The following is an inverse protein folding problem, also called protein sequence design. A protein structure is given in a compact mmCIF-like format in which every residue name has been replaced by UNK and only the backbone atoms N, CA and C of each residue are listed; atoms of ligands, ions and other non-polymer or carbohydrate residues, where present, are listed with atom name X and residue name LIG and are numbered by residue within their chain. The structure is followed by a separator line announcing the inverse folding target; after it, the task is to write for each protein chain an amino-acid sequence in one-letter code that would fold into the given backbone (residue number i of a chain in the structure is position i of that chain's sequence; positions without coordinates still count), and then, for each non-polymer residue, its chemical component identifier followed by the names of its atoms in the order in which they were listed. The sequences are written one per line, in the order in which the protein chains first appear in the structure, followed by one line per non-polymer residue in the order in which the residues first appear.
data_IF_966167911337
#
_entry.id   IF_966167911337
#
_cell.length_a   1.000
_cell.length_b   1.000
_cell.length_c   1.000
_cell.angle_alpha   90.00
_cell.angle_beta   90.00
_cell.angle_gamma   90.00
#
_symmetry.space_group_name_H-M   'P 1'
#
loop_
_entity.id
_entity.type
_entity.pdbx_description
1 polymer ?
#
# COMPACT_ATOMS: atom_id res chain seq x y z
N UNK A 1 17.65 -38.35 -23.56
CA UNK A 1 16.43 -37.91 -22.22
C UNK A 1 16.04 -36.65 -22.76
N UNK A 2 15.30 -36.18 -23.58
CA UNK A 2 15.05 -34.22 -23.51
C UNK A 2 14.85 -34.24 -22.32
N UNK A 3 15.32 -33.68 -21.41
CA UNK A 3 14.91 -32.76 -20.38
C UNK A 3 13.97 -31.69 -21.14
N UNK A 4 13.31 -31.26 -21.24
CA UNK A 4 12.06 -30.27 -21.93
C UNK A 4 12.71 -29.21 -20.66
N UNK A 5 12.63 -28.23 -21.19
CA UNK A 5 13.16 -26.65 -20.68
C UNK A 5 11.94 -26.76 -19.78
N UNK A 6 12.20 -26.28 -18.43
CA UNK A 6 11.04 -26.05 -17.72
C UNK A 6 9.89 -24.99 -18.12
N UNK A 7 8.57 -25.19 -18.20
CA UNK A 7 8.45 -23.99 -18.63
C UNK A 7 8.33 -23.02 -17.35
N UNK A 8 8.33 -21.73 -17.99
CA UNK A 8 8.58 -20.58 -17.15
C UNK A 8 7.82 -20.28 -16.21
N UNK A 9 7.65 -20.55 -14.58
CA UNK A 9 6.94 -20.33 -13.86
C UNK A 9 6.23 -18.55 -13.82
N UNK A 10 5.17 -18.76 -13.70
CA UNK A 10 4.70 -17.34 -13.47
C UNK A 10 5.39 -16.24 -12.28
N UNK A 11 5.88 -15.06 -12.55
CA UNK A 11 6.08 -14.11 -11.93
C UNK A 11 5.30 -12.96 -11.08
N UNK A 12 5.83 -13.44 -10.19
CA UNK A 12 5.11 -12.02 -8.57
C UNK A 12 6.45 -11.10 -8.68
N UNK A 13 6.36 -10.14 -9.16
CA UNK A 13 7.06 -9.26 -8.60
C UNK A 13 6.46 -7.65 -8.03
N UNK A 14 8.09 -7.57 -7.40
CA UNK A 14 8.36 -6.51 -6.66
C UNK A 14 9.15 -5.27 -7.13
N UNK A 15 9.08 -4.06 -6.92
CA UNK A 15 9.58 -2.79 -7.30
C UNK A 15 9.88 -2.23 -6.46
N UNK A 16 11.05 -2.18 -5.42
CA UNK A 16 11.10 -1.81 -4.26
C UNK A 16 12.66 -0.56 -3.88
N UNK A 17 12.68 0.48 -3.70
CA UNK A 17 13.57 1.20 -3.66
C UNK A 17 13.84 2.29 -2.56
N UNK A 18 14.78 2.82 -2.02
CA UNK A 18 14.54 4.09 -1.30
C UNK A 18 14.24 4.23 0.45
N UNK A 19 13.40 4.60 0.99
CA UNK A 19 13.16 4.23 2.17
C UNK A 19 13.05 2.99 2.51
N UNK A 20 13.72 2.64 3.84
CA UNK A 20 13.38 1.59 4.58
C UNK A 20 11.78 1.04 4.93
N UNK A 21 11.14 1.98 4.97
CA UNK A 21 9.54 1.51 5.18
C UNK A 21 9.41 0.74 4.42
N UNK A 22 9.61 0.97 2.95
CA UNK A 22 9.14 0.02 1.64
C UNK A 22 9.31 -1.29 1.90
N UNK A 23 10.49 -1.36 2.07
CA UNK A 23 11.20 -2.74 1.89
C UNK A 23 10.74 -3.81 2.95
N UNK A 24 10.43 -3.06 4.49
CA UNK A 24 9.72 -3.51 5.82
C UNK A 24 8.26 -3.83 5.00
N UNK A 25 7.58 -3.04 4.27
CA UNK A 25 6.40 -3.64 3.44
C UNK A 25 6.38 -4.17 2.70
N UNK A 26 7.47 -4.42 1.76
CA UNK A 26 7.65 -6.05 0.63
C UNK A 26 8.08 -7.10 1.58
N UNK A 27 8.95 -6.92 3.16
CA UNK A 27 9.25 -8.18 3.32
C UNK A 27 7.92 -8.95 3.98
N UNK A 28 7.37 -7.86 4.33
CA UNK A 28 5.93 -8.24 4.85
C UNK A 28 4.65 -9.07 3.91
N UNK A 29 4.69 -7.86 3.19
CA UNK A 29 3.80 -8.73 1.83
C UNK A 29 3.92 -10.02 0.95
N UNK A 30 5.61 -10.12 1.08
CA UNK A 30 6.28 -11.35 0.47
C UNK A 30 5.54 -12.81 1.17
N UNK A 31 6.08 -12.53 2.56
CA UNK A 31 5.30 -13.14 3.69
C UNK A 31 4.35 -13.59 3.73
N UNK A 32 3.28 -13.13 3.79
CA UNK A 32 2.03 -12.85 3.10
C UNK A 32 1.50 -14.02 2.39
N UNK A 33 2.25 -13.88 1.24
CA UNK A 33 1.97 -14.44 0.00
C UNK A 33 2.67 -15.98 0.26
N UNK A 34 3.59 -16.21 1.38
CA UNK A 34 4.26 -17.24 0.91
C UNK A 34 3.39 -18.39 2.32
N UNK A 35 2.72 -17.83 3.42
CA UNK A 35 2.02 -18.35 4.19
C UNK A 35 0.70 -19.26 3.69
N UNK A 36 0.71 -18.19 2.32
CA UNK A 36 -0.93 -18.99 1.36
C UNK A 36 -0.13 -20.02 0.49
N UNK A 37 0.55 -19.81 -0.44
CA UNK A 37 1.71 -20.67 -0.81
C UNK A 37 1.82 -22.08 -0.25
N UNK A 38 2.24 -22.38 1.06
CA UNK A 38 2.25 -22.92 1.78
C UNK A 38 1.33 -24.13 1.81
N UNK A 39 0.21 -23.55 1.98
CA UNK A 39 -1.10 -24.47 1.99
C UNK A 39 -1.39 -24.99 0.69
N UNK A 40 -1.29 -24.21 -0.32
CA UNK A 40 -1.79 -24.78 -1.64
C UNK A 40 -0.33 -25.42 -2.27
N UNK A 41 -0.59 -26.99 -2.05
CA UNK A 41 -0.09 -27.98 -2.73
C UNK A 41 0.07 -27.94 -4.20
N UNK A 42 1.20 -27.59 -4.71
CA UNK A 42 1.44 -27.80 -6.40
C UNK A 42 1.60 -26.27 -6.96
N UNK A 43 1.38 -25.22 -6.27
CA UNK A 43 1.10 -23.98 -6.62
C UNK A 43 2.69 -23.62 -6.91
N UNK A 44 3.06 -23.71 -8.09
CA UNK A 44 4.71 -23.21 -8.19
C UNK A 44 5.08 -22.09 -9.17
N UNK A 45 4.71 -20.65 -8.35
CA UNK A 45 5.19 -19.09 -8.47
C UNK A 45 6.63 -18.77 -8.05
N UNK A 46 7.19 -17.94 -8.87
CA UNK A 46 8.48 -17.31 -8.62
C UNK A 46 8.30 -15.62 -8.62
N UNK A 47 8.89 -15.55 -7.25
CA UNK A 47 8.65 -14.59 -6.46
C UNK A 47 10.14 -13.36 -7.18
N UNK A 48 10.20 -12.09 -7.42
CA UNK A 48 11.23 -11.33 -8.28
C UNK A 48 11.10 -9.88 -7.43
N UNK A 49 12.39 -9.68 -6.87
CA UNK A 49 12.25 -8.02 -6.54
C UNK A 49 13.85 -7.32 -6.68
N UNK A 50 13.02 -6.11 -7.65
CA UNK A 50 13.79 -5.13 -7.75
C UNK A 50 13.89 -4.16 -7.01
N UNK A 51 15.63 -4.36 -6.17
CA UNK A 51 15.59 -3.43 -5.12
C UNK A 51 17.06 -2.76 -5.27
N UNK A 52 17.23 -1.30 -4.72
CA UNK A 52 18.75 -1.01 -4.44
C UNK A 52 19.28 -1.54 -3.02
N UNK A 53 17.83 -2.25 -2.09
CA UNK A 53 19.04 -2.87 -0.83
C UNK A 53 18.83 -4.46 -1.05
N UNK A 54 19.86 -4.77 -1.29
CA UNK A 54 19.08 -6.96 -1.47
C UNK A 54 18.93 -7.01 -0.03
N UNK A 55 19.48 -6.63 1.38
CA UNK A 55 19.76 -7.10 2.38
C UNK A 55 18.36 -7.91 3.10
N UNK A 56 16.87 -6.92 3.09
CA UNK A 56 16.14 -7.33 3.66
C UNK A 56 15.50 -8.36 3.33
N UNK A 57 15.72 -9.29 1.78
CA UNK A 57 15.58 -10.17 1.42
C UNK A 57 16.01 -11.31 1.33
N UNK A 58 17.26 -11.53 1.96
CA UNK A 58 18.19 -12.40 2.04
C UNK A 58 17.33 -14.00 2.71
N UNK A 59 16.44 -13.50 3.44
CA UNK A 59 16.30 -14.61 4.22
C UNK A 59 14.74 -15.18 3.57
N UNK A 60 14.76 -14.78 2.39
CA UNK A 60 13.40 -15.39 1.76
C UNK A 60 13.33 -15.91 0.10
N UNK A 61 12.36 -16.60 0.25
CA UNK A 61 13.25 -17.89 -1.27
C UNK A 61 12.54 -16.50 -2.68
N UNK A 62 13.25 -15.58 -2.63
CA UNK A 62 13.21 -14.75 -3.78
C UNK A 62 14.37 -14.66 -4.63
N UNK A 63 13.94 -14.14 -5.78
CA UNK A 63 15.37 -13.44 -6.98
C UNK A 63 15.40 -12.39 -6.66
N UNK A 64 16.75 -11.84 -5.66
CA UNK A 64 16.68 -9.87 -5.91
C UNK A 64 17.11 -9.82 -7.39
N UNK A 65 16.93 -8.84 -7.85
CA UNK A 65 17.29 -8.06 -9.22
C UNK A 65 18.25 -6.61 -8.64
N UNK A 66 19.38 -6.42 -9.04
CA UNK A 66 19.82 -5.12 -8.70
C UNK A 66 18.85 -4.31 -9.19
N UNK A 67 18.89 -3.29 -8.61
CA UNK A 67 18.22 -1.95 -8.91
C UNK A 67 19.29 -0.74 -8.89
N UNK A 68 20.33 -0.70 -9.58
CA UNK A 68 20.93 0.74 -9.40
C UNK A 68 20.69 2.08 -9.89
N UNK A 69 21.47 3.05 -9.22
CA UNK A 69 20.56 4.46 -9.42
C UNK A 69 20.81 4.96 -10.65
N UNK A 70 21.35 3.92 -11.38
CA UNK A 70 21.61 4.51 -13.13
C UNK A 70 20.27 4.06 -13.56
N UNK A 71 19.96 2.68 -13.62
CA UNK A 71 19.08 2.06 -14.12
C UNK A 71 17.48 2.56 -13.73
N UNK A 72 17.40 2.85 -12.53
CA UNK A 72 16.36 3.72 -11.63
C UNK A 72 16.01 4.86 -12.79
N UNK A 73 17.42 5.67 -13.06
CA UNK A 73 17.22 6.92 -13.30
C UNK A 73 16.48 6.83 -15.16
N UNK A 74 16.84 5.78 -15.78
CA UNK A 74 16.59 5.64 -17.31
C UNK A 74 15.28 5.36 -17.22
N UNK A 75 15.02 4.41 -16.18
CA UNK A 75 13.40 3.88 -16.38
C UNK A 75 12.31 5.34 -15.78
N UNK A 76 12.91 6.13 -15.04
CA UNK A 76 12.37 7.60 -15.15
C UNK A 76 12.28 8.43 -16.03
N UNK A 77 13.33 8.08 -17.41
CA UNK A 77 13.29 9.09 -18.16
C UNK A 77 12.10 8.70 -19.02
N UNK A 78 11.75 10.17 -20.18
CA UNK A 78 12.80 11.69 -20.03
C UNK A 78 12.17 12.25 -18.91
N UNK A 79 11.01 12.32 -18.13
CA UNK A 79 10.73 13.35 -17.22
C UNK A 79 11.38 12.86 -15.98
N UNK A 80 11.69 11.78 -15.49
CA UNK A 80 12.11 12.13 -13.84
C UNK A 80 10.96 11.35 -13.10
N UNK A 81 9.36 10.80 -13.97
CA UNK A 81 8.39 10.49 -13.43
C UNK A 81 8.62 9.15 -12.68
N UNK A 82 8.66 8.92 -11.15
CA UNK A 82 9.32 7.66 -10.86
C UNK A 82 8.12 6.04 -10.93
N UNK A 83 6.94 6.85 -11.11
CA UNK A 83 5.74 5.48 -11.27
C UNK A 83 6.17 4.87 -12.93
N UNK A 84 6.58 5.61 -13.78
CA UNK A 84 6.59 4.75 -14.49
C UNK A 84 7.24 3.81 -15.12
N UNK A 85 8.65 3.24 -13.88
CA UNK A 85 9.56 2.43 -13.45
C UNK A 85 8.39 1.33 -13.29
N UNK A 86 7.39 1.31 -12.51
CA UNK A 86 6.42 0.37 -12.75
C UNK A 86 6.08 -0.67 -13.58
N UNK A 87 5.89 0.49 -14.96
CA UNK A 87 5.29 -0.45 -16.28
C UNK A 87 6.78 -0.91 -17.20
N UNK A 88 7.64 -0.22 -16.64
CA UNK A 88 8.85 -0.69 -17.34
C UNK A 88 9.48 -1.92 -16.80
N UNK A 89 9.43 -1.89 -15.31
CA UNK A 89 10.09 -3.45 -14.81
C UNK A 89 9.13 -4.79 -15.26
N UNK A 90 7.76 -4.38 -15.01
CA UNK A 90 6.77 -5.52 -15.83
C UNK A 90 6.48 -5.61 -17.28
N UNK A 91 7.09 -4.27 -17.84
CA UNK A 91 7.48 -5.12 -19.45
C UNK A 91 8.79 -5.71 -19.38
N UNK A 92 9.75 -5.59 -18.88
CA UNK A 92 11.21 -6.05 -18.81
C UNK A 92 10.93 -7.84 -18.71
N UNK A 93 9.64 -7.83 -17.38
CA UNK A 93 9.40 -9.38 -16.86
C UNK A 93 9.26 -10.23 -17.66
N UNK A 94 8.21 -9.66 -18.52
CA UNK A 94 7.05 -10.13 -19.81
C UNK A 94 8.33 -10.62 -20.85
N UNK A 95 9.54 -10.08 -20.82
CA UNK A 95 9.98 -10.36 -21.69
C UNK A 95 10.85 -11.55 -21.64
N UNK A 96 10.57 -12.16 -20.43
CA UNK A 96 11.20 -13.53 -19.85
C UNK A 96 9.77 -14.55 -19.54
N UNK A 97 8.88 -13.89 -19.26
CA UNK A 97 8.15 -14.66 -18.95
C UNK A 97 6.67 -14.57 -19.60
N UNK A 98 5.76 -15.46 -19.66
CA UNK A 98 4.41 -15.81 -20.32
C UNK A 98 3.81 -14.77 -19.46
N UNK A 99 3.44 -14.97 -17.78
CA UNK A 99 3.04 -14.28 -17.14
C UNK A 99 3.75 -13.65 -16.01
N UNK A 100 3.18 -12.33 -15.61
CA UNK A 100 3.88 -11.52 -14.93
C UNK A 100 2.74 -10.78 -14.05
N UNK A 101 2.97 -10.89 -12.63
CA UNK A 101 2.41 -9.47 -11.64
C UNK A 101 3.26 -8.88 -11.12
N UNK A 102 3.00 -7.34 -11.52
CA UNK A 102 3.64 -6.22 -10.68
C UNK A 102 2.50 -5.91 -9.62
N UNK A 103 3.17 -5.88 -8.12
CA UNK A 103 2.21 -5.46 -6.69
C UNK A 103 3.36 -4.35 -5.70
N UNK A 104 2.53 -3.68 -5.92
CA UNK A 104 2.69 -2.91 -4.78
C UNK A 104 2.99 -3.29 -3.25
N UNK A 105 3.98 -2.63 -2.57
CA UNK A 105 4.93 -2.92 -1.57
C UNK A 105 3.89 -2.75 -0.16
N UNK A 106 2.82 -1.62 -0.07
CA UNK A 106 1.96 -1.91 0.99
C UNK A 106 0.71 -2.60 0.53
N UNK A 107 1.18 -3.95 0.03
CA UNK A 107 0.01 -4.85 0.44
C UNK A 107 0.27 -5.95 0.86
N UNK A 108 -1.43 -7.05 1.56
CA UNK A 108 -0.84 -8.42 1.86
C UNK A 108 -1.84 -9.17 1.56
N UNK A 109 -1.75 -10.44 1.33
CA UNK A 109 -2.31 -11.69 0.92
C UNK A 109 -3.52 -12.04 1.72
N UNK A 110 -4.62 -12.45 1.11
CA UNK A 110 -6.10 -13.14 1.76
C UNK A 110 -6.05 -14.38 1.28
N UNK A 111 -6.08 -14.42 -0.02
CA UNK A 111 -5.83 -15.96 -0.71
C UNK A 111 -4.62 -16.22 -1.35
N UNK A 112 -4.65 -17.53 -1.77
CA UNK A 112 -3.13 -17.81 -2.78
C UNK A 112 -3.26 -16.89 -3.53
N UNK A 113 -1.64 -16.31 -3.97
CA UNK A 113 -1.38 -15.81 -5.27
C UNK A 113 -1.85 -16.48 -6.57
N UNK A 114 -1.93 -17.73 -6.33
CA UNK A 114 -2.26 -18.41 -7.76
C UNK A 114 -3.30 -17.85 -8.12
N UNK A 115 -4.28 -17.47 -7.54
CA UNK A 115 -5.80 -17.22 -7.91
C UNK A 115 -5.48 -15.86 -8.39
N UNK A 116 -4.77 -14.97 -8.66
CA UNK A 116 -4.29 -13.99 -9.39
C UNK A 116 -3.86 -14.25 -10.71
N UNK A 117 -2.99 -15.03 -10.69
CA UNK A 117 -2.73 -15.69 -12.30
C UNK A 117 -3.41 -16.43 -13.00
N UNK A 118 -4.49 -16.63 -12.31
CA UNK A 118 -6.20 -17.39 -12.80
C UNK A 118 -7.07 -16.51 -13.71
N UNK A 119 -6.30 -15.23 -13.15
CA UNK A 119 -7.17 -14.22 -13.51
C UNK A 119 -6.39 -13.49 -15.12
N UNK A 120 -5.24 -14.01 -15.03
CA UNK A 120 -4.52 -13.58 -16.03
C UNK A 120 -4.53 -14.29 -17.55
N UNK A 121 -4.98 -14.02 -18.65
CA UNK A 121 -5.53 -14.53 -19.38
C UNK A 121 -4.80 -13.67 -20.54
N UNK A 122 -4.41 -14.23 -22.06
CA UNK A 122 -4.43 -13.40 -23.05
C UNK A 122 -5.81 -12.78 -23.21
N UNK A 123 -5.59 -11.09 -23.56
CA UNK A 123 -6.55 -10.23 -23.99
C UNK A 123 -6.88 -9.72 -22.67
N UNK A 124 -6.26 -9.68 -21.23
CA UNK A 124 -6.70 -10.16 -19.64
C UNK A 124 -5.99 -8.64 -19.23
N UNK A 125 -6.55 -7.21 -18.51
CA UNK A 125 -5.29 -6.96 -17.47
C UNK A 125 -5.78 -7.66 -16.44
N UNK A 126 -5.37 -7.72 -15.19
CA UNK A 126 -5.43 -7.39 -13.56
C UNK A 126 -5.25 -6.22 -13.41
N UNK A 127 -5.71 -5.66 -12.75
CA UNK A 127 -5.92 -4.53 -11.49
C UNK A 127 -5.85 -4.65 -10.12
N UNK A 128 -6.04 -3.97 -9.39
CA UNK A 128 -6.29 -3.94 -8.07
C UNK A 128 -7.39 -3.84 -7.91
N UNK A 129 -7.89 -2.30 -8.35
CA UNK A 129 -9.40 -2.30 -8.61
C UNK A 129 -10.02 -1.27 -9.41
N UNK A 130 -11.05 -1.02 -9.95
CA UNK A 130 -11.53 0.19 -10.07
C UNK A 130 -11.71 1.25 -9.59
N UNK A 131 -11.64 2.04 -9.77
CA UNK A 131 -12.19 3.67 -9.49
C UNK A 131 -13.77 3.92 -9.83
N UNK A 132 -13.32 5.15 -10.36
CA UNK A 132 -14.81 5.77 -11.58
C UNK A 132 -14.79 5.78 -12.59
N UNK A 133 -15.45 5.63 -13.75
CA UNK A 133 -15.57 6.64 -15.01
C UNK A 133 -14.85 7.80 -14.74
N UNK A 134 -13.94 7.89 -15.95
CA UNK A 134 -13.48 9.48 -16.38
C UNK A 134 -14.69 10.34 -15.78
N UNK A 135 -15.27 10.50 -16.93
CA UNK A 135 -16.40 11.42 -16.65
C UNK A 135 -17.31 11.65 -15.31
N UNK A 136 -16.99 11.00 -14.69
CA UNK A 136 -17.74 11.03 -13.53
C UNK A 136 -17.12 11.52 -12.67
N UNK A 137 -15.65 11.98 -12.97
CA UNK A 137 -14.74 12.98 -12.02
C UNK A 137 -14.01 14.04 -12.78
N UNK A 138 -15.11 14.87 -12.74
CA UNK A 138 -14.73 16.16 -13.71
C UNK A 138 -13.97 17.54 -12.52
N UNK A 139 -13.95 17.14 -11.35
CA UNK A 139 -13.01 18.11 -10.55
C UNK A 139 -11.50 17.49 -10.66
N UNK A 140 -11.46 16.34 -11.01
CA UNK A 140 -9.91 15.51 -10.83
C UNK A 140 -8.59 16.62 -11.26
N UNK A 141 -7.91 16.50 -11.39
CA UNK A 141 -6.27 17.58 -12.04
C UNK A 141 -6.81 16.86 -13.51
N UNK A 142 -6.48 15.59 -13.40
CA UNK A 142 -6.17 14.85 -14.77
C UNK A 142 -7.26 15.47 -15.79
N UNK A 143 -8.92 15.15 -15.58
CA UNK A 143 -9.76 15.50 -15.84
C UNK A 143 -9.83 17.16 -16.44
N UNK A 144 -9.92 17.99 -16.02
CA UNK A 144 -9.67 19.09 -16.27
C UNK A 144 -8.41 19.64 -16.89
N UNK A 145 -6.98 18.69 -17.03
CA UNK A 145 -5.74 18.97 -17.59
C UNK A 145 -6.19 18.34 -18.86
N UNK A 146 -6.53 17.39 -18.94
CA UNK A 146 -6.14 16.57 -20.07
C UNK A 146 -7.54 15.88 -20.94
N UNK A 147 -8.48 16.20 -20.67
CA UNK A 147 -9.87 15.53 -21.41
C UNK A 147 -9.81 16.26 -22.78
N UNK A 148 -9.09 17.85 -23.19
CA UNK A 148 -9.44 17.81 -24.21
C UNK A 148 -8.55 17.31 -25.44
N UNK A 149 -7.38 17.00 -24.75
CA UNK A 149 -5.88 16.56 -25.70
C UNK A 149 -6.51 15.13 -26.30
N UNK A 150 -6.85 14.21 -24.87
CA UNK A 150 -7.27 12.87 -24.78
C UNK A 150 -8.38 12.66 -26.05
N UNK A 151 -9.75 13.60 -25.89
CA UNK A 151 -10.69 13.78 -27.10
C UNK A 151 -9.81 13.98 -28.45
N UNK A 152 -9.26 14.81 -28.48
CA UNK A 152 -8.16 15.05 -30.01
C UNK A 152 -7.52 13.85 -30.75
N UNK A 153 -6.79 13.01 -29.56
CA UNK A 153 -6.26 11.82 -29.70
C UNK A 153 -7.09 10.81 -29.83
N UNK A 154 -8.29 10.63 -29.81
CA UNK A 154 -9.17 10.11 -29.79
C UNK A 154 -8.91 8.27 -28.95
N UNK A 155 -8.16 8.27 -27.89
CA UNK A 155 -7.73 7.56 -27.24
C UNK A 155 -8.30 7.20 -25.79
N UNK A 156 -9.47 8.09 -25.21
CA UNK A 156 -10.25 8.21 -24.16
C UNK A 156 -11.26 8.93 -24.46
N UNK A 157 -12.55 8.19 -23.66
CA UNK A 157 -13.64 9.16 -23.11
C UNK A 157 -14.39 9.10 -22.11
N UNK A 158 -15.66 9.55 -21.65
CA UNK A 158 -16.08 9.59 -20.27
C UNK A 158 -16.71 8.36 -19.94
N UNK A 159 -16.25 7.60 -20.64
CA UNK A 159 -16.86 5.88 -20.46
C UNK A 159 -16.06 5.41 -19.47
N UNK A 160 -14.70 5.52 -20.03
CA UNK A 160 -13.60 4.76 -19.82
C UNK A 160 -13.20 4.89 -18.11
N UNK A 161 -13.19 3.45 -17.50
CA UNK A 161 -12.95 3.39 -16.08
C UNK A 161 -11.72 3.89 -15.51
N UNK A 162 -11.07 4.12 -14.88
CA UNK A 162 -10.15 4.53 -14.08
C UNK A 162 -9.51 3.55 -13.11
N UNK A 163 -8.35 3.04 -13.29
CA UNK A 163 -7.81 1.78 -12.46
C UNK A 163 -7.13 2.09 -11.44
N UNK A 164 -6.55 1.35 -10.24
CA UNK A 164 -5.69 1.40 -9.33
C UNK A 164 -4.47 0.33 -9.62
N UNK A 165 -3.19 0.73 -10.48
CA UNK A 165 -2.23 0.12 -10.48
C UNK A 165 -1.60 -0.71 -9.16
N UNK A 166 -2.30 -0.48 -7.88
CA UNK A 166 -1.63 -1.66 -6.87
C UNK A 166 -0.68 -2.74 -7.45
N UNK A 167 -2.08 -3.37 -7.92
CA UNK A 167 -1.53 -4.43 -8.38
C UNK A 167 -1.73 -4.31 -10.12
N UNK A 168 -0.30 -5.42 -11.10
CA UNK A 168 -0.96 -5.01 -12.60
C UNK A 168 -0.53 -6.61 -13.11
N UNK A 169 -0.77 -6.79 -13.57
CA UNK A 169 -1.42 -8.43 -14.12
C UNK A 169 -1.42 -8.21 -15.72
N UNK A 170 -0.52 -8.99 -16.84
CA UNK A 170 -0.56 -9.09 -17.80
C UNK A 170 0.31 -10.69 -18.82
N UNK A 171 -0.83 -11.08 -19.85
CA UNK A 171 0.43 -12.00 -20.18
C UNK A 171 1.31 -11.48 -20.94
N UNK A 172 2.11 -12.39 -21.98
CA UNK A 172 3.37 -11.85 -22.44
C UNK A 172 2.62 -10.95 -23.87
N UNK A 173 1.69 -11.88 -24.25
CA UNK A 173 1.12 -11.56 -25.80
C UNK A 173 0.47 -9.92 -25.20
N UNK A 174 0.04 -9.81 -24.44
CA UNK A 174 -0.78 -8.48 -23.95
C UNK A 174 0.80 -7.26 -23.75
N UNK A 175 1.26 -7.81 -23.49
CA UNK A 175 2.87 -6.33 -23.06
C UNK A 175 3.19 -5.27 -23.84
N UNK A 176 2.47 -5.62 -24.99
CA UNK A 176 1.98 -3.76 -25.87
C UNK A 176 1.68 -2.53 -25.42
N UNK A 177 0.81 -3.46 -24.28
CA UNK A 177 -0.31 -2.40 -23.51
C UNK A 177 0.59 -1.32 -22.96
N UNK A 178 1.72 -2.10 -21.97
CA UNK A 178 1.92 -1.51 -21.34
C UNK A 178 3.74 -0.36 -22.25
N UNK A 179 3.90 -1.11 -23.25
CA UNK A 179 4.97 -0.02 -24.59
C UNK A 179 3.71 1.12 -24.79
N UNK A 180 2.66 1.11 -24.94
CA UNK A 180 1.44 2.27 -25.21
C UNK A 180 1.39 3.34 -23.41
N UNK A 181 1.43 2.54 -22.72
CA UNK A 181 0.98 3.43 -21.50
C UNK A 181 2.17 4.11 -21.06
N UNK A 182 3.74 3.39 -21.33
CA UNK A 182 4.40 4.26 -21.31
C UNK A 182 4.78 5.40 -22.25
N UNK A 183 4.36 5.29 -23.53
CA UNK A 183 4.11 6.26 -24.43
C UNK A 183 3.55 7.28 -23.91
N UNK A 184 2.22 6.91 -23.46
CA UNK A 184 1.48 8.02 -22.91
C UNK A 184 1.61 8.51 -21.79
N UNK A 185 2.59 7.80 -20.81
CA UNK A 185 2.80 8.81 -19.77
C UNK A 185 4.22 9.77 -20.40
N UNK A 186 4.75 9.05 -20.76
CA UNK A 186 5.96 10.51 -21.86
C UNK A 186 5.34 11.52 -22.46
N UNK A 187 4.21 11.29 -23.02
CA UNK A 187 3.07 12.39 -23.84
C UNK A 187 2.92 13.17 -22.74
N UNK A 188 2.17 12.81 -21.90
CA UNK A 188 0.84 13.37 -21.22
C UNK A 188 1.36 14.30 -19.94
N UNK A 189 2.96 13.57 -19.54
CA UNK A 189 3.28 14.02 -18.37
C UNK A 189 3.74 15.35 -18.25
N UNK A 190 4.14 15.94 -19.35
CA UNK A 190 4.06 17.63 -19.41
C UNK A 190 2.95 18.69 -19.42
N UNK A 191 1.70 17.82 -19.41
CA UNK A 191 0.29 18.20 -19.40
C UNK A 191 -0.33 18.13 -18.16
N UNK A 192 -0.35 17.18 -17.42
CA UNK A 192 -1.00 16.37 -16.30
C UNK A 192 -0.95 17.21 -14.59
N UNK A 193 -0.20 18.62 -14.91
CA UNK A 193 -0.21 19.50 -13.94
C UNK A 193 0.42 18.70 -12.69
N UNK A 194 1.17 18.03 -12.38
CA UNK A 194 1.47 16.93 -11.83
C UNK A 194 0.64 16.57 -10.93
N UNK A 195 -0.21 15.32 -11.59
CA UNK A 195 -0.97 14.72 -10.78
C UNK A 195 -0.15 12.78 -11.01
N UNK A 196 -0.66 12.78 -9.35
CA UNK A 196 -0.02 11.85 -8.79
C UNK A 196 0.02 10.06 -9.39
N UNK A 197 -1.24 10.20 -9.97
CA UNK A 197 -1.43 9.01 -10.67
C UNK A 197 -1.75 8.67 -12.11
N UNK A 198 -0.72 9.94 -12.52
CA UNK A 198 -0.90 9.61 -13.91
C UNK A 198 -0.57 7.96 -14.77
N UNK A 199 0.13 7.42 -13.91
CA UNK A 199 0.72 5.80 -14.29
C UNK A 199 -0.43 5.28 -14.19
N UNK A 200 -0.97 5.23 -13.18
CA UNK A 200 -2.49 4.47 -13.43
C UNK A 200 -3.51 4.61 -14.54
N UNK A 201 -3.70 6.27 -14.47
CA UNK A 201 -4.95 6.55 -16.14
C UNK A 201 -4.09 6.50 -17.13
N UNK A 202 -2.77 6.35 -17.77
CA UNK A 202 -2.17 5.85 -18.59
C UNK A 202 -2.46 4.29 -18.82
N UNK A 203 -2.41 3.61 -17.68
CA UNK A 203 -2.71 1.94 -18.46
C UNK A 203 -4.01 1.84 -18.13
N UNK A 204 -4.99 3.00 -18.23
CA UNK A 204 -6.49 2.57 -17.88
C UNK A 204 -6.75 3.43 -19.60
N UNK A 205 -6.26 4.58 -20.45
CA UNK A 205 -6.42 4.14 -21.35
C UNK A 205 -5.82 3.29 -22.43
N UNK A 206 -4.30 2.74 -21.97
CA UNK A 206 -3.68 1.85 -22.62
C UNK A 206 -4.71 0.43 -22.98
N UNK A 207 -5.31 0.14 -21.84
CA UNK A 207 -6.01 -1.03 -22.06
C UNK A 207 -7.61 -0.91 -22.10
N UNK A 208 -8.26 0.22 -22.43
CA UNK A 208 -9.29 0.71 -22.92
C UNK A 208 -9.95 0.23 -24.51
N UNK A 209 -10.70 -0.35 -24.24
CA UNK A 209 -11.53 -1.21 -25.61
C UNK A 209 -10.45 -1.85 -26.46
N UNK A 210 -9.19 -2.48 -25.71
CA UNK A 210 -7.86 -2.97 -25.95
C UNK A 210 -8.45 -4.57 -25.33
N UNK A 211 -8.41 -4.84 -24.24
CA UNK A 211 -8.36 -5.58 -23.09
C UNK A 211 -9.45 -5.62 -22.55
N UNK A 212 -10.32 -6.94 -22.02
CA UNK A 212 -10.80 -7.08 -20.16
C UNK A 212 -10.10 -7.06 -19.38
N UNK A 213 -10.78 -6.12 -18.64
CA UNK A 213 -10.37 -5.79 -17.35
C UNK A 213 -10.63 -6.12 -16.03
N UNK A 214 -9.64 -6.70 -14.88
CA UNK A 214 -10.41 -7.63 -13.85
C UNK A 214 -9.77 -6.93 -12.66
N UNK A 215 -10.63 -6.79 -11.88
CA UNK A 215 -9.93 -6.48 -10.37
C UNK A 215 -9.64 -7.68 -9.37
N UNK A 216 -8.51 -7.03 -8.60
CA UNK A 216 -8.62 -8.21 -7.14
C UNK A 216 -8.62 -7.61 -5.47
N UNK A 217 -9.91 -7.00 -5.73
CA UNK A 217 -9.72 -6.58 -4.36
C UNK A 217 -10.36 -7.50 -2.95
N UNK A 218 -10.83 -8.36 -3.37
CA UNK A 218 -11.22 -9.93 -2.99
C UNK A 218 -9.69 -10.59 -2.27
N UNK A 219 -8.72 -10.56 -2.80
CA UNK A 219 -7.47 -11.62 -2.98
C UNK A 219 -6.34 -10.74 -2.03
N UNK A 220 -6.41 -9.63 -1.93
CA UNK A 220 -5.09 -8.76 -1.84
C UNK A 220 -6.30 -7.40 -0.91
N UNK A 221 -5.52 -7.13 -0.17
CA UNK A 221 -5.44 -5.88 0.51
C UNK A 221 -4.41 -4.62 0.12
N UNK A 222 -5.26 -3.82 -0.17
CA UNK A 222 -4.05 -2.63 -0.88
C UNK A 222 -4.35 -1.24 0.04
N UNK A 223 -3.56 -1.23 1.55
CA UNK A 223 -3.78 0.02 2.06
C UNK A 223 -2.87 1.17 1.93
N UNK A 224 -3.80 1.84 0.78
CA UNK A 224 -3.03 2.80 0.74
C UNK A 224 -3.85 4.17 1.72
N UNK A 225 -5.06 3.81 2.39
CA UNK A 225 -5.26 5.18 3.62
C UNK A 225 -4.99 4.58 5.03
N UNK A 226 -4.62 5.14 5.57
CA UNK A 226 -4.11 5.23 6.97
C UNK A 226 -2.98 4.41 6.97
N UNK A 227 -2.01 4.36 6.54
CA UNK A 227 -0.76 3.70 6.22
C UNK A 227 -0.01 3.19 7.54
N UNK A 228 -0.02 4.46 7.99
CA UNK A 228 1.16 4.45 9.36
C UNK A 228 0.68 3.02 10.41
N UNK A 229 -0.85 2.74 10.35
CA UNK A 229 -1.81 2.03 11.66
C UNK A 229 -1.03 0.65 10.77
N UNK A 230 -1.22 0.08 9.83
CA UNK A 230 -0.52 -0.78 8.91
C UNK A 230 0.65 -0.90 9.05
N UNK A 231 1.32 0.11 8.96
CA UNK A 231 3.41 0.07 8.92
C UNK A 231 3.24 -0.27 10.30
N UNK A 232 2.76 0.20 11.58
CA UNK A 232 3.01 -0.33 13.02
C UNK A 232 3.02 -1.64 12.63
N UNK A 233 1.57 -2.70 12.48
CA UNK A 233 1.43 -3.78 12.55
C UNK A 233 2.82 -4.86 11.41
N UNK A 234 3.06 -4.44 10.60
CA UNK A 234 4.22 -4.82 9.78
C UNK A 234 5.56 -4.52 10.28
N UNK A 235 5.79 -3.44 11.18
CA UNK A 235 6.84 -3.06 12.05
C UNK A 235 6.74 -4.31 13.07
N UNK A 236 5.82 -4.71 13.62
CA UNK A 236 5.63 -5.53 15.38
C UNK A 236 6.14 -6.79 14.74
N UNK A 237 5.12 -7.28 13.36
CA UNK A 237 5.65 -8.79 12.96
C UNK A 237 7.28 -8.45 12.29
N UNK A 238 7.98 -7.76 11.81
CA UNK A 238 9.23 -7.33 10.80
C UNK A 238 9.84 -7.65 12.80
N UNK A 239 9.70 -7.16 13.82
CA UNK A 239 10.55 -6.66 15.12
C UNK A 239 10.77 -8.40 15.79
N UNK A 240 9.21 -9.24 15.58
CA UNK A 240 9.15 -9.98 15.83
C UNK A 240 9.86 -11.66 15.25
N UNK A 241 9.94 -11.71 13.94
CA UNK A 241 10.06 -12.71 12.74
C UNK A 241 11.36 -12.35 11.78
N UNK A 242 12.17 -10.89 12.07
CA UNK A 242 13.58 -10.87 11.25
C UNK A 242 14.80 -11.68 10.90
N UNK A 243 14.58 -12.57 11.92
CA UNK A 243 15.72 -13.17 12.15
C UNK A 243 15.22 -14.73 11.42
N UNK A 244 14.01 -15.08 10.95
CA UNK A 244 13.58 -15.99 10.52
C UNK A 244 12.14 -15.88 9.97
N UNK A 245 11.94 -15.25 8.59
CA UNK A 245 10.89 -14.52 7.94
C UNK A 245 9.51 -15.57 7.47
N UNK A 246 10.63 -16.72 7.37
CA UNK A 246 9.80 -17.77 6.58
C UNK A 246 9.80 -18.91 7.46
N UNK A 247 10.13 -19.03 8.92
CA UNK A 247 9.36 -20.28 10.00
C UNK A 247 8.11 -20.39 9.73
N UNK A 248 7.77 -21.44 10.38
CA UNK A 248 6.09 -21.93 10.22
C UNK A 248 4.93 -20.68 11.11
N UNK A 249 5.40 -19.97 12.25
CA UNK A 249 5.62 -19.64 13.29
C UNK A 249 5.25 -18.01 12.44
N UNK A 250 6.47 -17.05 11.93
CA UNK A 250 6.24 -16.59 11.25
C UNK A 250 5.24 -16.09 10.12
N UNK A 251 4.54 -17.28 9.26
CA UNK A 251 4.13 -17.26 8.55
C UNK A 251 2.57 -17.59 8.79
N UNK A 252 2.34 -18.36 10.25
CA UNK A 252 0.75 -18.32 10.85
C UNK A 252 0.63 -16.68 11.51
N UNK A 253 1.39 -16.04 11.57
CA UNK A 253 1.29 -14.52 12.93
C UNK A 253 1.31 -13.85 11.49
N UNK A 254 1.41 -14.24 9.70
CA UNK A 254 0.63 -13.24 8.94
C UNK A 254 -0.64 -13.43 9.51
N UNK A 255 -1.59 -14.09 9.15
CA UNK A 255 -2.81 -14.57 9.22
C UNK A 255 -3.54 -13.25 10.74
N UNK A 256 -2.59 -12.82 11.87
CA UNK A 256 -2.94 -11.88 12.62
C UNK A 256 -2.74 -10.71 12.27
N UNK A 257 -2.12 -10.59 11.20
CA UNK A 257 -1.39 -8.78 10.86
C UNK A 257 -3.19 -8.78 9.92
N UNK A 258 -4.10 -7.61 10.98
CA UNK A 258 -5.81 -7.87 10.01
C UNK A 258 -5.85 -6.61 9.64
N UNK A 259 -6.58 -6.93 8.36
CA UNK A 259 -6.80 -5.59 7.30
C UNK A 259 -7.67 -4.83 7.61
N UNK A 260 -8.81 -4.99 8.49
CA UNK A 260 -9.17 -3.59 9.70
C UNK A 260 -8.58 -2.99 10.51
N UNK A 261 -9.18 -1.85 10.41
CA UNK A 261 -8.46 -0.73 10.68
C UNK A 261 -8.80 -1.33 12.85
N UNK A 262 -7.74 -1.15 13.94
CA UNK A 262 -7.56 -1.83 14.77
C UNK A 262 -8.63 -0.49 15.84
N UNK A 263 -9.73 -0.46 15.98
CA UNK A 263 -10.37 0.75 16.18
C UNK A 263 -11.29 -0.54 17.67
N UNK A 264 -11.25 0.59 18.63
CA UNK A 264 -12.13 -0.51 19.62
C UNK A 264 -13.49 -0.84 19.47
N UNK A 265 -14.26 -2.00 20.07
CA UNK A 265 -15.34 -2.37 19.81
C UNK A 265 -16.41 -0.88 19.82
N UNK A 266 -17.56 -0.87 19.30
CA UNK A 266 -18.65 -0.04 19.37
C UNK A 266 -19.15 0.46 20.25
N UNK A 267 -19.69 -0.44 21.50
CA UNK A 267 -19.82 -0.01 22.56
C UNK A 267 -18.37 0.57 23.36
N UNK A 268 -17.46 0.49 23.10
CA UNK A 268 -16.53 0.89 23.59
C UNK A 268 -16.14 2.40 23.02
N UNK A 269 -17.01 2.44 21.76
CA UNK A 269 -16.47 3.86 21.61
C UNK A 269 -17.44 4.49 21.88
N UNK A 270 -18.66 4.09 22.25
CA UNK A 270 -19.52 4.79 23.04
C UNK A 270 -19.27 5.27 23.97
N UNK A 271 -18.44 4.28 24.89
CA UNK A 271 -18.43 4.96 26.59
C UNK A 271 -17.12 6.12 26.10
N UNK A 272 -16.45 6.33 25.52
CA UNK A 272 -15.13 6.87 25.22
C UNK A 272 -15.92 7.82 24.99
N UNK A 273 -17.08 7.41 23.71
CA UNK A 273 -17.90 9.38 23.44
C UNK A 273 -18.29 9.74 24.62
N UNK A 274 -19.28 8.96 25.42
CA UNK A 274 -19.83 9.24 26.46
C UNK A 274 -19.12 10.33 27.93
N UNK A 275 -17.91 9.45 28.33
CA UNK A 275 -17.12 9.81 29.35
C UNK A 275 -16.46 11.04 29.06
N UNK A 276 -16.51 11.33 27.28
CA UNK A 276 -15.33 12.92 27.05
C UNK A 276 -16.03 14.21 27.09
N UNK A 277 -17.61 13.64 27.29
CA UNK A 277 -18.99 14.88 27.04
C UNK A 277 -18.17 16.07 28.01
N UNK A 278 -17.82 15.56 29.36
CA UNK A 278 -17.47 16.13 30.25
C UNK A 278 -16.37 17.17 30.28
N UNK A 279 -15.43 17.53 29.41
CA UNK A 279 -14.64 18.06 28.76
C UNK A 279 -15.16 18.84 28.03
N UNK A 280 -14.16 19.88 27.80
CA UNK A 280 -14.22 21.15 26.64
C UNK A 280 -14.12 20.53 25.33
N UNK A 281 -15.18 21.05 24.17
CA UNK A 281 -15.22 20.87 23.02
C UNK A 281 -13.82 20.55 22.65
N UNK A 282 -13.22 20.98 22.44
CA UNK A 282 -11.87 21.59 21.53
C UNK A 282 -10.94 20.43 22.22
N UNK A 283 -11.19 19.25 23.57
CA UNK A 283 -10.17 18.26 24.14
C UNK A 283 -11.01 17.23 23.46
N UNK A 284 -12.63 17.02 23.13
CA UNK A 284 -13.24 15.87 23.70
C UNK A 284 -12.36 14.77 21.84
N UNK A 285 -12.38 15.09 21.07
CA UNK A 285 -11.72 14.35 19.97
C UNK A 285 -10.25 14.13 20.00
N UNK A 286 -10.06 14.74 20.94
CA UNK A 286 -8.15 15.14 20.99
C UNK A 286 -8.31 13.18 22.06
N UNK A 287 -8.81 13.52 23.32
CA UNK A 287 -8.93 12.66 24.32
C UNK A 287 -9.89 11.06 23.35
N UNK A 288 -10.54 11.23 22.55
CA UNK A 288 -11.03 10.21 22.33
C UNK A 288 -10.25 9.23 21.19
N UNK A 289 -9.26 9.45 20.96
CA UNK A 289 -8.22 9.17 19.93
C UNK A 289 -7.27 8.67 20.82
N UNK A 290 -6.46 9.05 21.78
CA UNK A 290 -5.76 8.56 22.69
C UNK A 290 -6.30 7.86 22.86
N UNK A 291 -7.98 7.40 23.58
CA UNK A 291 -8.77 6.52 24.45
C UNK A 291 -8.56 5.05 23.18
N UNK A 292 -8.43 5.20 21.62
CA UNK A 292 -8.28 4.18 20.92
C UNK A 292 -7.24 3.30 21.22
N UNK A 293 -5.86 4.53 21.12
CA UNK A 293 -4.56 3.69 21.51
C UNK A 293 -4.47 2.88 22.99
N UNK A 294 -5.54 3.51 23.87
CA UNK A 294 -5.85 2.68 25.35
C UNK A 294 -6.19 1.40 25.06
N UNK A 295 -6.79 0.88 23.71
CA UNK A 295 -7.40 0.25 23.75
C UNK A 295 -6.84 -1.60 24.16
N UNK A 296 -6.72 -2.14 24.69
CA UNK A 296 -6.38 -3.67 24.41
C UNK A 296 -6.89 -4.68 23.52
N UNK A 297 -5.94 -5.28 22.63
CA UNK A 297 -6.45 -6.01 21.33
C UNK A 297 -5.96 -7.17 21.82
N UNK A 298 -6.57 -8.20 20.91
CA UNK A 298 -6.01 -9.58 21.19
C UNK A 298 -5.05 -9.79 21.06
N UNK A 299 -4.50 -9.51 19.89
CA UNK A 299 -3.39 -9.97 18.62
C UNK A 299 -2.59 -8.68 19.24
N UNK A 300 -1.01 -9.10 19.48
CA UNK A 300 0.16 -8.06 18.83
C UNK A 300 0.16 -6.78 18.19
N UNK A 301 0.02 -7.59 16.69
CA UNK A 301 0.00 -6.45 15.86
C UNK A 301 -0.90 -5.46 15.60
N UNK A 302 -2.23 -5.59 16.27
CA UNK A 302 -3.41 -4.69 16.37
C UNK A 302 -3.05 -3.83 17.47
N UNK A 303 -2.09 -4.16 18.68
CA UNK A 303 -1.76 -3.68 19.92
C UNK A 303 -0.87 -2.66 19.42
N UNK A 304 0.50 -2.79 18.45
CA UNK A 304 1.15 -2.13 17.97
C UNK A 304 0.92 -0.63 17.46
N UNK A 305 -0.37 -0.60 16.89
CA UNK A 305 -1.10 0.41 16.88
C UNK A 305 -1.10 1.77 17.37
N UNK A 306 -1.11 1.40 19.48
CA UNK A 306 -1.17 2.21 19.89
C UNK A 306 -1.01 3.65 19.69
N UNK A 307 0.59 3.43 19.79
CA UNK A 307 1.25 4.77 19.43
C UNK A 307 0.84 5.46 18.43
N UNK A 308 0.22 4.94 17.38
CA UNK A 308 -0.01 5.60 16.55
C UNK A 308 -1.26 6.46 16.11
N UNK A 309 -1.98 5.62 17.05
CA UNK A 309 -3.20 6.48 17.66
C UNK A 309 -2.84 7.61 18.24
N UNK A 310 -2.04 8.11 19.29
CA UNK A 310 -1.43 9.22 19.92
C UNK A 310 -1.04 10.25 19.15
N UNK A 311 0.18 9.70 18.08
CA UNK A 311 0.64 10.70 17.19
C UNK A 311 -0.43 11.45 16.11
N UNK A 312 -1.66 10.33 15.91
CA UNK A 312 -2.97 10.29 14.76
C UNK A 312 -3.35 11.51 15.43
N UNK A 313 -3.60 11.27 17.48
CA UNK A 313 -4.59 12.34 17.99
C UNK A 313 -3.57 13.51 17.76
N UNK A 314 -2.68 13.92 17.85
CA UNK A 314 -1.81 14.93 17.83
C UNK A 314 -1.84 15.59 17.02
N UNK A 315 -1.85 15.35 15.38
CA UNK A 315 -1.66 15.70 14.43
C UNK A 315 -3.14 16.06 13.85
N UNK A 316 -3.93 15.78 13.98
CA UNK A 316 -5.27 15.70 13.77
C UNK A 316 -5.60 17.14 15.08
N UNK A 317 -5.63 16.95 15.77
CA UNK A 317 -5.87 18.27 16.86
C UNK A 317 -5.07 19.74 16.10
N UNK A 318 -3.69 19.12 15.75
CA UNK A 318 -2.89 20.29 15.21
C UNK A 318 -3.42 20.96 14.05
N UNK A 319 -3.99 20.16 13.07
CA UNK A 319 -4.76 20.26 11.87
C UNK A 319 -5.94 21.07 12.19
N UNK A 320 -6.71 21.04 13.42
CA UNK A 320 -8.29 21.12 13.41
C UNK A 320 -7.77 22.76 14.44
N UNK A 321 -6.57 23.07 14.70
CA UNK A 321 -5.74 24.57 14.93
C UNK A 321 -5.07 25.40 14.84
N UNK A 322 -4.68 24.76 13.73
CA UNK A 322 -3.78 25.43 12.64
C UNK A 322 -2.54 26.09 13.33
N UNK A 323 -2.14 25.32 14.39
CA UNK A 323 -0.99 25.21 15.48
C UNK A 323 -0.77 24.28 16.15
N UNK A 324 0.92 24.11 16.39
CA UNK A 324 0.95 23.09 16.69
C UNK A 324 1.14 22.76 18.52
N UNK A 325 0.58 21.71 18.83
CA UNK A 325 0.62 21.42 20.28
C UNK A 325 1.86 21.65 21.04
N UNK A 326 1.93 22.69 21.74
CA UNK A 326 3.33 22.78 22.65
C UNK A 326 2.96 21.98 23.73
N UNK A 327 3.99 21.66 24.89
CA UNK A 327 4.06 21.20 25.53
C UNK A 327 3.49 21.44 27.18
N UNK A 328 2.98 22.93 27.67
CA UNK A 328 2.27 23.38 28.26
C UNK A 328 0.69 23.33 28.13
N UNK A 329 0.41 22.86 26.77
CA UNK A 329 -0.79 23.02 26.37
C UNK A 329 -1.04 21.36 26.90
N UNK A 330 -0.20 20.33 26.47
CA UNK A 330 -0.56 18.74 26.50
C UNK A 330 -0.96 18.64 28.39
N UNK A 331 0.49 19.47 29.05
CA UNK A 331 0.13 19.17 30.72
C UNK A 331 -0.75 19.56 31.08
N UNK A 332 -1.40 20.93 30.56
CA UNK A 332 -2.47 20.98 30.99
C UNK A 332 -3.93 20.33 30.86
N UNK A 333 -3.85 19.54 29.74
CA UNK A 333 -4.88 18.56 29.36
C UNK A 333 -5.02 17.54 30.23
N UNK A 334 -3.76 17.16 30.68
CA UNK A 334 -3.17 15.82 31.07
C UNK A 334 -3.26 15.93 32.74
N UNK A 335 -3.36 17.14 32.88
CA UNK A 335 -3.51 17.93 34.37
C UNK A 335 -4.77 17.61 34.37
N UNK A 336 -5.55 18.04 33.95
CA UNK A 336 -7.41 18.04 33.79
C UNK A 336 -7.48 16.24 34.82
N UNK A 337 -8.22 16.34 36.03
CA UNK A 337 -8.62 15.48 36.92
C UNK A 337 -9.25 13.96 36.06
N UNK A 338 -10.49 14.70 35.13
CA UNK A 338 -11.00 13.91 34.05
C UNK A 338 -10.03 12.90 33.44
N UNK A 339 -9.20 13.53 32.79
CA UNK A 339 -8.33 12.78 32.12
C UNK A 339 -7.19 12.28 32.84
N UNK A 340 -6.89 12.62 34.08
CA UNK A 340 -6.39 11.59 34.69
C UNK A 340 -6.94 10.53 35.26
N UNK A 341 -8.11 10.99 35.45
CA UNK A 341 -8.75 9.30 36.06
C UNK A 341 -9.26 8.11 34.49
N UNK A 342 -9.65 8.57 33.44
CA UNK A 342 -9.62 7.76 32.04
C UNK A 342 -8.52 7.57 32.06
N UNK A 343 -7.32 8.16 31.50
CA UNK A 343 -5.80 7.57 31.58
C UNK A 343 -5.25 6.93 32.21
N UNK A 344 -5.43 6.64 33.55
CA UNK A 344 -4.60 6.84 35.02
C UNK A 344 -3.35 6.39 34.89
N UNK A 345 -2.41 4.96 34.85
CA UNK A 345 -1.50 4.89 35.04
C UNK A 345 -0.49 4.88 33.67
N UNK A 346 -1.18 4.68 32.27
CA UNK A 346 -0.97 4.85 31.23
C UNK A 346 -0.71 6.57 30.86
N UNK A 347 -1.16 7.73 31.44
CA UNK A 347 -1.53 8.58 31.04
C UNK A 347 0.11 9.55 30.88
N UNK A 348 1.19 8.67 31.89
CA UNK A 348 2.78 9.28 31.61
C UNK A 348 2.93 8.65 30.36
N UNK A 349 3.11 7.37 29.94
CA UNK A 349 3.85 6.93 28.92
C UNK A 349 3.07 7.41 27.33
N UNK A 350 1.67 7.62 27.75
CA UNK A 350 1.22 8.72 26.37
C UNK A 350 2.07 10.16 26.07
N UNK A 351 1.58 10.86 27.51
CA UNK A 351 2.69 12.26 27.78
C UNK A 351 3.90 12.10 27.18
N UNK A 352 5.07 11.27 27.44
CA UNK A 352 6.27 10.87 27.18
C UNK A 352 6.17 10.62 25.85
N UNK A 353 5.37 9.96 25.03
CA UNK A 353 5.59 9.51 23.52
C UNK A 353 5.16 10.95 22.74
N UNK A 354 3.97 11.64 22.83
CA UNK A 354 3.45 13.05 22.78
C UNK A 354 5.10 13.78 22.63
N UNK A 355 5.69 14.16 23.52
CA UNK A 355 6.54 14.42 23.84
C UNK A 355 8.29 14.57 23.31
N UNK A 356 7.65 13.23 22.57
CA UNK A 356 9.35 12.81 22.07
C UNK A 356 8.72 12.63 20.51
N UNK A 357 7.68 12.70 19.85
CA UNK A 357 7.29 12.81 18.49
C UNK A 357 7.19 14.29 18.04
N UNK A 358 8.01 14.18 17.01
CA UNK A 358 7.92 15.63 16.62
C UNK A 358 6.59 15.66 15.83
N UNK A 359 5.84 16.94 16.29
CA UNK A 359 4.69 17.06 15.45
C UNK A 359 5.37 17.93 13.93
N UNK A 360 4.74 16.93 12.99
CA UNK A 360 5.14 16.66 11.80
C UNK A 360 4.91 18.14 10.69
#
# INVERSE_FOLDING_TARGET
MNTAAPTPRPQLVYLVFGAETYHQEAVFSIASALALLRDAQDAAIDIQVFSDNPEPYRLLPVRVRPLDEATRKRWCEPHGYHFRTKHVVLRQVLQESEVALLIDTDTFFHHSPTALFERVQPGTLLCNAFYTKYGDNRESILYSALHQRLRDMGVADDDMMTLNSGVMGLHQQDAHVLDRSIELMDELFPHAQGAYTLEEFCLSIAAYRTLNVRECPDLIHHYWSRKQLFRAKVKAWIAKHAANPTSALALDDTRQVSAHLPRPPRLQRLMYKLVTLVLPKNQQQFIREILYGCYEHENEFDQACAPVWWDKARQNQEERQKRPIDAHLLEHWFANPVVRLILGERREAIYEHLMKSPGK
#
